data_IF_386741631017
#
_entry.id   IF_386741631017
#
_cell.length_a   1.000
_cell.length_b   1.000
_cell.length_c   1.000
_cell.angle_alpha   90.00
_cell.angle_beta   90.00
_cell.angle_gamma   90.00
#
_symmetry.space_group_name_H-M   'P 1'
#
loop_
_entity.id
_entity.type
_entity.pdbx_description
1 polymer ?
#
# COMPACT_ATOMS: atom_id res chain seq x y z
N UNK A 1 12.22 -3.01 -25.21
CA UNK A 1 13.73 -3.27 -25.12
C UNK A 1 13.59 -4.55 -26.15
N UNK A 2 14.37 -3.83 -27.17
CA UNK A 2 14.60 -4.92 -28.30
C UNK A 2 15.29 -6.17 -27.89
N UNK A 3 14.59 -7.72 -27.21
CA UNK A 3 16.21 -8.43 -27.03
C UNK A 3 17.05 -8.71 -28.61
N UNK A 4 18.29 -8.82 -27.81
CA UNK A 4 19.41 -8.95 -28.41
C UNK A 4 19.79 -10.57 -28.41
N UNK A 5 19.27 -11.49 -29.77
CA UNK A 5 19.22 -12.83 -29.37
C UNK A 5 20.65 -13.67 -29.00
N UNK A 6 21.41 -13.20 -29.42
CA UNK A 6 22.70 -13.46 -29.11
C UNK A 6 23.53 -13.62 -28.04
N UNK A 7 22.69 -12.25 -27.06
CA UNK A 7 23.17 -12.19 -25.83
C UNK A 7 22.36 -13.46 -24.71
N UNK A 8 21.09 -13.94 -25.29
CA UNK A 8 20.59 -15.24 -24.62
C UNK A 8 21.31 -16.11 -25.06
N UNK A 9 21.59 -16.24 -26.28
CA UNK A 9 22.46 -17.39 -26.37
C UNK A 9 23.74 -17.91 -25.98
N UNK A 10 24.73 -16.77 -25.59
CA UNK A 10 25.87 -16.89 -24.53
C UNK A 10 25.33 -17.47 -23.13
N UNK A 11 24.40 -16.66 -22.81
CA UNK A 11 23.78 -16.75 -21.37
C UNK A 11 23.37 -18.16 -21.01
N UNK A 12 22.74 -18.82 -21.55
CA UNK A 12 22.26 -20.11 -21.45
C UNK A 12 23.66 -21.33 -21.53
N UNK A 13 24.57 -20.98 -22.39
CA UNK A 13 25.94 -21.76 -22.80
C UNK A 13 26.50 -21.63 -21.55
N UNK A 14 26.44 -20.41 -21.37
CA UNK A 14 27.08 -20.35 -19.92
C UNK A 14 26.48 -20.88 -18.44
N UNK A 15 25.18 -20.50 -18.12
CA UNK A 15 24.84 -20.97 -17.09
C UNK A 15 23.90 -23.00 -17.29
N UNK A 16 24.08 -23.40 -18.90
CA UNK A 16 22.75 -24.32 -19.00
C UNK A 16 21.68 -24.68 -18.64
N UNK A 17 21.35 -23.30 -18.47
CA UNK A 17 19.74 -23.33 -17.91
C UNK A 17 18.69 -22.05 -18.83
N UNK A 18 17.71 -22.91 -19.38
CA UNK A 18 16.75 -22.60 -20.39
C UNK A 18 16.01 -21.59 -19.84
N UNK A 19 15.71 -20.41 -20.61
CA UNK A 19 15.40 -19.27 -20.02
C UNK A 19 13.94 -18.82 -19.78
N UNK A 20 12.91 -20.23 -20.19
CA UNK A 20 11.46 -20.40 -19.60
C UNK A 20 12.09 -21.39 -17.89
N UNK A 21 13.57 -21.98 -18.21
CA UNK A 21 12.94 -22.48 -16.49
C UNK A 21 13.54 -21.64 -15.52
N UNK A 22 14.53 -20.40 -16.16
CA UNK A 22 14.70 -18.90 -15.33
C UNK A 22 13.62 -18.70 -14.52
N UNK A 23 12.69 -18.14 -15.66
CA UNK A 23 11.69 -17.44 -15.52
C UNK A 23 10.44 -18.09 -14.10
N UNK A 24 10.42 -19.41 -14.41
CA UNK A 24 9.50 -20.47 -13.54
C UNK A 24 10.29 -20.23 -12.27
N UNK A 25 11.82 -20.73 -11.88
CA UNK A 25 12.62 -20.74 -10.94
C UNK A 25 12.41 -19.19 -10.39
N UNK A 26 12.88 -17.93 -10.88
CA UNK A 26 12.84 -16.47 -10.11
C UNK A 26 11.14 -16.16 -9.71
N UNK A 27 10.00 -17.03 -10.21
CA UNK A 27 8.59 -16.43 -9.52
C UNK A 27 8.55 -17.66 -8.61
N UNK A 28 8.96 -19.16 -8.34
CA UNK A 28 9.07 -19.88 -7.26
C UNK A 28 9.30 -18.80 -5.83
N UNK A 29 10.77 -18.56 -6.63
CA UNK A 29 11.80 -17.44 -5.26
C UNK A 29 11.12 -16.57 -5.23
N UNK A 30 10.55 -15.77 -5.91
CA UNK A 30 9.75 -14.38 -5.15
C UNK A 30 8.57 -14.92 -4.62
N UNK A 31 7.85 -15.94 -4.89
CA UNK A 31 6.58 -16.09 -3.85
C UNK A 31 7.40 -17.34 -2.33
N UNK A 32 8.23 -17.45 -2.28
CA UNK A 32 9.01 -18.18 -1.35
C UNK A 32 9.49 -16.98 -0.35
N UNK A 33 9.48 -15.75 -0.79
CA UNK A 33 9.53 -14.60 -0.09
C UNK A 33 8.86 -14.42 1.11
N UNK A 34 7.27 -14.76 0.91
CA UNK A 34 6.19 -14.56 1.16
C UNK A 34 5.94 -15.43 2.49
N UNK A 35 6.61 -15.92 2.74
CA UNK A 35 6.84 -17.06 3.79
C UNK A 35 7.88 -16.43 5.16
N UNK A 36 7.74 -15.73 5.95
CA UNK A 36 8.26 -15.64 7.34
C UNK A 36 9.55 -16.40 7.97
N UNK A 37 9.36 -17.19 8.03
CA UNK A 37 10.54 -18.64 8.43
C UNK A 37 11.56 -18.44 7.11
N UNK A 38 11.29 -18.14 6.32
CA UNK A 38 12.45 -18.79 5.46
C UNK A 38 12.99 -17.64 5.02
N UNK A 39 12.59 -15.90 5.64
CA UNK A 39 13.36 -14.99 5.55
C UNK A 39 14.53 -15.08 6.50
N UNK A 40 13.61 -15.50 7.82
CA UNK A 40 14.61 -15.93 9.11
C UNK A 40 16.02 -16.51 8.64
N UNK A 41 15.76 -17.60 8.25
CA UNK A 41 16.56 -19.09 7.53
C UNK A 41 17.53 -17.95 6.56
N UNK A 42 17.21 -17.61 5.53
CA UNK A 42 18.05 -16.32 4.66
C UNK A 42 18.86 -15.59 5.56
N UNK A 43 18.38 -15.05 6.64
CA UNK A 43 19.06 -14.14 7.00
C UNK A 43 19.82 -14.93 8.27
N UNK A 44 20.04 -16.11 8.77
CA UNK A 44 20.65 -16.82 9.77
C UNK A 44 22.06 -17.17 8.80
N UNK A 45 21.55 -17.64 7.62
CA UNK A 45 22.82 -17.97 6.83
C UNK A 45 23.81 -16.88 6.02
N UNK A 46 23.21 -15.91 6.38
CA UNK A 46 23.72 -14.00 6.21
C UNK A 46 23.91 -13.46 4.54
N UNK A 47 22.85 -14.63 4.04
CA UNK A 47 22.35 -14.17 2.28
C UNK A 47 21.82 -12.34 2.46
N UNK A 48 21.72 -12.05 3.18
CA UNK A 48 20.93 -10.97 3.74
C UNK A 48 21.80 -9.62 3.66
N UNK A 49 23.33 -9.55 3.90
CA UNK A 49 24.50 -9.32 3.99
C UNK A 49 25.00 -8.75 2.34
N UNK A 50 24.70 -9.67 1.74
CA UNK A 50 26.19 -9.92 0.44
C UNK A 50 24.98 -8.98 -0.40
N UNK A 51 26.38 -8.11 -0.86
CA UNK A 51 25.72 -6.94 -1.73
C UNK A 51 25.26 -7.36 -3.23
N UNK A 52 25.58 -8.99 -3.68
CA UNK A 52 25.38 -9.54 -4.65
C UNK A 52 24.11 -9.99 -4.54
N UNK A 53 23.51 -10.57 -3.57
CA UNK A 53 22.46 -10.63 -3.15
C UNK A 53 21.27 -9.57 -3.24
N UNK A 54 21.61 -8.61 -2.40
CA UNK A 54 20.71 -7.50 -2.54
C UNK A 54 20.44 -6.72 -3.64
N UNK A 55 21.61 -6.63 -4.76
CA UNK A 55 21.65 -6.28 -6.21
C UNK A 55 20.15 -7.36 -7.00
N UNK A 56 20.18 -8.77 -6.58
CA UNK A 56 19.54 -9.58 -7.26
C UNK A 56 18.10 -9.19 -6.77
N UNK A 57 17.64 -8.83 -5.46
CA UNK A 57 16.58 -8.52 -4.91
C UNK A 57 15.90 -6.88 -5.74
N UNK A 58 16.68 -6.55 -5.60
CA UNK A 58 16.71 -5.16 -6.82
C UNK A 58 16.06 -5.39 -8.09
N UNK A 59 16.85 -6.57 -8.86
CA UNK A 59 16.71 -7.57 -9.82
C UNK A 59 14.80 -7.70 -9.89
N UNK A 60 14.56 -8.27 -8.91
CA UNK A 60 13.35 -9.20 -8.99
C UNK A 60 12.19 -7.80 -9.07
N UNK A 61 12.49 -6.19 -8.57
CA UNK A 61 11.34 -5.79 -8.46
C UNK A 61 10.79 -5.70 -9.87
N UNK A 62 11.44 -6.14 -11.15
CA UNK A 62 10.44 -6.43 -12.08
C UNK A 62 8.82 -7.07 -12.30
N UNK A 63 9.07 -7.79 -11.14
CA UNK A 63 7.59 -8.42 -10.89
C UNK A 63 6.60 -7.83 -10.63
N UNK A 64 7.52 -6.26 -10.28
CA UNK A 64 5.85 -5.08 -9.73
C UNK A 64 5.05 -4.99 -10.90
N UNK A 65 5.54 -5.12 -12.12
CA UNK A 65 5.00 -4.76 -13.45
C UNK A 65 3.88 -5.48 -13.77
N UNK A 66 2.76 -4.94 -13.64
CA UNK A 66 1.36 -5.46 -14.12
C UNK A 66 1.72 -6.35 -15.60
N UNK A 67 2.48 -6.68 -16.26
CA UNK A 67 2.39 -7.45 -16.98
C UNK A 67 2.89 -9.01 -16.14
N UNK A 68 3.95 -9.01 -15.47
CA UNK A 68 4.67 -9.97 -14.73
C UNK A 68 4.02 -10.10 -13.59
N UNK A 69 2.91 -9.08 -12.68
CA UNK A 69 2.12 -9.13 -11.40
C UNK A 69 1.07 -10.01 -11.47
N UNK A 70 0.25 -10.54 -12.95
CA UNK A 70 -0.54 -11.21 -13.14
C UNK A 70 -0.19 -13.07 -12.93
N UNK A 71 1.22 -13.62 -12.83
CA UNK A 71 1.50 -14.64 -12.47
C UNK A 71 1.41 -15.11 -10.76
N UNK A 72 1.70 -13.82 -10.08
CA UNK A 72 2.16 -13.97 -8.77
C UNK A 72 0.70 -14.66 -8.41
N UNK A 73 1.04 -15.65 -7.32
CA UNK A 73 -0.51 -16.06 -6.43
C UNK A 73 -0.37 -15.51 -4.97
N UNK A 74 0.45 -14.97 -4.59
CA UNK A 74 1.01 -15.17 -3.19
C UNK A 74 1.38 -13.55 -3.55
N UNK A 75 0.82 -12.47 -3.24
CA UNK A 75 0.78 -11.42 -3.37
C UNK A 75 0.99 -10.31 -2.31
N UNK A 76 1.83 -11.33 -0.70
CA UNK A 76 2.57 -10.25 0.13
C UNK A 76 3.82 -10.94 0.18
N UNK A 77 4.09 -11.55 -0.93
CA UNK A 77 5.80 -11.89 -1.38
C UNK A 77 6.56 -10.36 -1.71
N UNK A 78 5.48 -9.38 -2.60
CA UNK A 78 6.24 -7.71 -2.91
C UNK A 78 6.00 -7.08 -1.90
N UNK A 79 5.04 -7.33 -0.87
CA UNK A 79 5.83 -6.43 0.31
C UNK A 79 6.58 -6.75 1.17
N UNK A 80 7.41 -7.68 1.48
CA UNK A 80 8.43 -8.34 1.61
C UNK A 80 9.42 -8.07 1.49
N UNK A 81 9.51 -8.35 -0.03
CA UNK A 81 10.69 -7.58 -1.23
C UNK A 81 11.15 -6.36 -0.88
N UNK A 82 9.32 -5.14 -0.44
CA UNK A 82 9.78 -3.80 0.39
C UNK A 82 10.68 -3.35 1.31
N UNK A 83 10.05 -4.46 2.53
CA UNK A 83 10.86 -4.22 3.66
C UNK A 83 12.04 -4.45 3.71
N UNK A 84 12.73 -5.90 2.89
CA UNK A 84 14.47 -6.69 2.62
C UNK A 84 15.03 -5.46 2.28
N UNK A 85 14.32 -4.32 1.62
CA UNK A 85 15.39 -3.22 1.13
C UNK A 85 15.69 -2.25 2.17
N UNK A 86 15.14 -2.48 3.60
CA UNK A 86 15.41 -1.48 4.55
C UNK A 86 16.62 -1.99 5.44
N UNK A 87 17.76 -1.88 5.34
CA UNK A 87 18.82 -2.78 6.53
C UNK A 87 18.45 -3.37 7.51
N UNK A 88 17.45 -2.12 8.47
CA UNK A 88 17.05 -1.91 9.71
C UNK A 88 16.06 -4.08 9.55
N UNK A 89 15.31 -4.14 8.89
CA UNK A 89 14.20 -4.87 8.64
C UNK A 89 15.44 -6.38 8.51
N UNK A 90 16.34 -5.96 7.94
CA UNK A 90 17.46 -7.24 7.32
C UNK A 90 17.76 -7.92 8.50
N UNK A 91 18.24 -7.17 9.56
CA UNK A 91 19.01 -7.25 11.02
C UNK A 91 17.60 -8.06 12.10
N UNK A 92 16.43 -6.81 12.30
CA UNK A 92 15.64 -7.51 12.94
C UNK A 92 15.00 -9.00 12.85
N UNK A 93 14.77 -9.31 11.35
CA UNK A 93 14.31 -10.58 11.29
C UNK A 93 15.27 -11.81 11.54
N UNK A 94 16.03 -11.75 11.80
CA UNK A 94 17.27 -12.42 12.39
C UNK A 94 16.81 -13.10 13.44
N UNK A 95 16.19 -12.59 14.30
CA UNK A 95 15.46 -12.88 15.03
C UNK A 95 14.06 -13.37 15.54
N UNK A 96 14.22 -14.63 16.02
CA UNK A 96 12.71 -15.47 15.72
C UNK A 96 11.76 -14.75 16.38
N UNK A 97 11.39 -14.25 17.31
CA UNK A 97 10.92 -13.07 17.96
C UNK A 97 10.18 -12.36 16.81
N UNK A 98 10.62 -11.64 15.96
CA UNK A 98 10.26 -10.67 14.90
C UNK A 98 9.25 -11.88 13.59
N UNK A 99 9.97 -13.04 13.44
CA UNK A 99 9.35 -14.11 12.66
C UNK A 99 8.18 -13.97 13.12
N UNK A 100 8.44 -15.22 14.22
CA UNK A 100 6.43 -15.14 14.86
C UNK A 100 5.75 -14.08 14.55
N UNK A 101 5.97 -12.93 14.82
CA UNK A 101 5.50 -11.30 15.00
C UNK A 101 4.84 -10.99 13.27
N UNK A 102 5.55 -11.33 12.55
CA UNK A 102 5.21 -11.04 11.42
C UNK A 102 4.81 -12.26 10.44
N UNK A 103 4.59 -13.41 10.97
CA UNK A 103 3.74 -14.85 10.69
C UNK A 103 2.12 -14.47 11.19
N UNK A 104 2.19 -13.99 12.45
CA UNK A 104 0.86 -13.68 13.30
C UNK A 104 -0.08 -12.87 12.51
N UNK A 105 0.90 -11.86 12.54
CA UNK A 105 -0.17 -10.36 11.88
C UNK A 105 -0.18 -11.09 9.73
N UNK A 106 0.50 -11.56 9.23
CA UNK A 106 0.05 -12.35 7.98
C UNK A 106 -0.84 -13.73 8.15
N UNK A 107 -1.13 -14.38 9.41
CA UNK A 107 -2.18 -15.15 9.44
C UNK A 107 -3.49 -14.47 9.62
N UNK A 108 -3.24 -13.17 10.88
CA UNK A 108 -4.64 -12.44 11.13
C UNK A 108 -5.21 -11.55 9.77
N UNK A 109 -4.25 -10.95 9.25
CA UNK A 109 -4.43 -10.46 8.06
C UNK A 109 -5.62 -11.04 6.76
N UNK A 110 -5.18 -12.57 6.69
CA UNK A 110 -5.61 -13.48 6.31
C UNK A 110 -6.85 -13.83 7.15
N UNK A 111 -6.99 -14.57 8.14
CA UNK A 111 -8.70 -15.13 9.16
C UNK A 111 -9.33 -13.63 9.16
N UNK A 112 -9.07 -12.38 9.02
CA UNK A 112 -9.92 -11.15 8.77
C UNK A 112 -10.07 -10.48 7.44
N UNK A 113 -9.52 -11.22 6.68
CA UNK A 113 -9.57 -10.28 5.22
C UNK A 113 -11.06 -10.14 4.96
N UNK A 114 -11.75 -11.42 4.99
CA UNK A 114 -13.17 -10.78 4.66
C UNK A 114 -13.63 -10.22 5.94
N UNK A 115 -13.71 -10.04 6.24
CA UNK A 115 -14.24 -9.04 7.83
C UNK A 115 -14.10 -8.03 7.65
N UNK A 116 -12.55 -7.53 7.66
CA UNK A 116 -12.25 -6.16 7.62
C UNK A 116 -12.68 -5.76 5.75
N UNK A 117 -12.84 -6.19 5.17
CA UNK A 117 -13.24 -5.53 4.17
C UNK A 117 -15.18 -5.70 3.81
N UNK A 118 -15.78 -6.05 4.88
CA UNK A 118 -17.00 -5.94 4.81
C UNK A 118 -17.51 -4.44 5.77
N UNK A 119 -16.17 -4.46 6.93
CA UNK A 119 -16.18 -3.11 8.22
C UNK A 119 -15.71 -2.05 7.30
N UNK A 120 -14.60 -1.82 6.41
CA UNK A 120 -14.44 -1.41 5.55
C UNK A 120 -15.27 -0.55 4.47
N UNK A 121 -16.62 -1.66 3.56
CA UNK A 121 -17.00 -0.86 2.73
C UNK A 121 -18.58 -0.67 3.78
N UNK A 122 -18.58 -0.71 4.57
CA UNK A 122 -20.02 -0.04 5.62
C UNK A 122 -19.48 0.81 6.18
N UNK A 123 -18.04 1.40 6.66
CA UNK A 123 -17.93 2.76 7.07
C UNK A 123 -17.08 3.54 6.09
N UNK A 124 -16.78 2.80 4.43
CA UNK A 124 -17.11 3.85 3.33
C UNK A 124 -18.50 4.50 3.19
N UNK A 125 -19.67 3.63 3.38
CA UNK A 125 -20.94 3.89 2.91
C UNK A 125 -21.54 4.90 3.96
N UNK A 126 -21.21 5.06 5.55
CA UNK A 126 -21.65 5.65 6.31
C UNK A 126 -20.78 6.96 6.15
N UNK A 127 -19.31 7.44 6.31
CA UNK A 127 -18.96 8.16 5.59
C UNK A 127 -19.67 8.84 4.29
N UNK A 128 -19.65 8.57 3.08
CA UNK A 128 -20.00 8.52 1.85
C UNK A 128 -21.22 9.20 2.37
N UNK A 129 -22.40 8.81 3.33
CA UNK A 129 -23.90 8.70 3.43
C UNK A 129 -23.73 10.48 4.68
N UNK A 130 -22.68 10.23 5.44
CA UNK A 130 -22.51 11.50 6.28
C UNK A 130 -22.31 12.99 5.54
N UNK A 131 -21.18 12.90 4.29
CA UNK A 131 -20.64 13.81 3.75
C UNK A 131 -22.21 13.89 2.68
N UNK A 132 -23.07 13.27 2.35
CA UNK A 132 -24.12 13.72 1.56
C UNK A 132 -24.91 14.56 2.42
N UNK A 133 -25.77 13.85 3.79
CA UNK A 133 -26.20 14.75 4.59
C UNK A 133 -25.78 16.41 4.84
N UNK A 134 -24.14 16.45 5.20
CA UNK A 134 -23.98 17.96 5.47
C UNK A 134 -23.61 18.83 4.34
N UNK A 135 -23.41 18.03 3.35
CA UNK A 135 -23.79 19.21 1.78
C UNK A 135 -25.22 19.84 2.16
N UNK A 136 -26.38 18.99 2.55
CA UNK A 136 -28.01 19.30 2.53
C UNK A 136 -28.22 20.10 3.50
N UNK A 137 -27.65 20.17 4.62
CA UNK A 137 -27.69 20.75 5.97
C UNK A 137 -26.88 22.69 5.97
N UNK A 138 -25.91 22.55 4.80
CA UNK A 138 -24.98 24.18 4.61
C UNK A 138 -25.63 25.01 4.13
N UNK A 139 -26.86 24.23 3.24
CA UNK A 139 -27.56 24.97 2.11
C UNK A 139 -28.85 25.88 2.97
N UNK A 140 -29.37 25.35 4.13
CA UNK A 140 -30.10 26.37 4.57
C UNK A 140 -29.57 27.31 5.76
N UNK A 141 -28.04 27.45 6.34
CA UNK A 141 -27.78 28.73 7.18
C UNK A 141 -27.40 29.52 6.28
N UNK A 142 -27.40 30.00 4.89
CA UNK A 142 -26.81 31.25 3.97
C UNK A 142 -28.19 31.28 4.06
N UNK A 143 -29.58 31.27 4.01
CA UNK A 143 -31.00 32.61 4.18
C UNK A 143 -30.80 32.64 5.19
N UNK A 144 -31.10 32.39 5.93
CA UNK A 144 -31.22 32.98 7.28
C UNK A 144 -30.20 34.03 8.03
N UNK A 145 -29.40 34.22 7.45
CA UNK A 145 -28.44 35.24 7.75
C UNK A 145 -28.42 36.46 7.03
N UNK A 146 -29.41 36.75 6.23
CA UNK A 146 -30.01 37.80 5.25
C UNK A 146 -30.68 38.30 5.68
N UNK A 147 -32.18 37.67 6.90
CA UNK A 147 -33.45 38.27 7.10
C UNK A 147 -33.07 39.23 8.24
N UNK A 148 -31.88 39.42 8.87
CA UNK A 148 -31.77 39.94 9.76
C UNK A 148 -31.02 41.52 10.13
N UNK A 149 -30.92 41.89 8.51
CA UNK A 149 -29.81 42.74 8.78
C UNK A 149 -30.68 44.81 8.43
N UNK A 150 -32.38 44.52 7.99
CA UNK A 150 -33.07 44.82 7.50
C UNK A 150 -33.44 45.59 8.74
N UNK A 151 -33.36 46.71 9.66
CA UNK A 151 -34.04 47.59 10.11
C UNK A 151 -33.63 48.75 9.60
N UNK A 152 -34.85 49.72 9.57
CA UNK A 152 -34.18 51.32 8.29
C UNK A 152 -34.48 52.31 9.92
N UNK A 153 -33.55 53.49 9.85
CA UNK A 153 -33.74 54.30 10.16
C UNK A 153 -34.85 55.09 9.61
N UNK A 154 -35.86 55.41 10.74
CA UNK A 154 -36.61 56.91 10.20
C UNK A 154 -36.10 57.96 11.22
N UNK A 155 -35.73 58.60 10.81
CA UNK A 155 -35.28 60.57 11.08
C UNK A 155 -36.49 60.91 10.61
N UNK A 156 -37.13 61.29 11.50
CA UNK A 156 -37.35 63.22 10.95
C UNK A 156 -38.56 63.74 11.74
N UNK A 157 -38.46 65.17 12.26
CA UNK A 157 -38.93 66.45 12.76
C UNK A 157 -40.05 66.74 13.91
N UNK A 158 -40.31 67.39 14.35
CA UNK A 158 -39.60 69.12 14.80
C UNK A 158 -41.03 69.69 16.06
N UNK A 159 -40.12 70.28 16.81
CA UNK A 159 -40.67 72.04 17.01
C UNK A 159 -41.14 71.83 18.70
N UNK A 160 -40.48 72.82 19.08
CA UNK A 160 -41.28 73.32 19.95
C UNK A 160 -42.53 73.83 20.42
N UNK A 161 -43.15 75.79 21.16
CA UNK A 161 -42.26 75.92 22.51
C UNK A 161 -42.98 76.32 24.23
N UNK A 162 -42.58 76.45 24.73
CA UNK A 162 -42.41 77.70 25.91
C UNK A 162 -43.25 77.37 27.09
N UNK A 163 -42.64 76.95 27.94
CA UNK A 163 -42.97 77.79 29.62
C UNK A 163 -42.34 78.08 30.37
#
# INVERSE_FOLDING_TARGET
MAENPEKLACYQAQTGVVESARFVLELEFIQCLANPHYLNWLAQNKYLEDKAFLNYLKYLEYWRQPQYASYIRFPHCLAMLDLLQSEHFRQAIVSPMVTEELHSQQFFYWAHYRTNRIKEAAAAAHAAGQAKEEAADGTQQADAVAAAAAVPPTEGAHRQPDA
#
